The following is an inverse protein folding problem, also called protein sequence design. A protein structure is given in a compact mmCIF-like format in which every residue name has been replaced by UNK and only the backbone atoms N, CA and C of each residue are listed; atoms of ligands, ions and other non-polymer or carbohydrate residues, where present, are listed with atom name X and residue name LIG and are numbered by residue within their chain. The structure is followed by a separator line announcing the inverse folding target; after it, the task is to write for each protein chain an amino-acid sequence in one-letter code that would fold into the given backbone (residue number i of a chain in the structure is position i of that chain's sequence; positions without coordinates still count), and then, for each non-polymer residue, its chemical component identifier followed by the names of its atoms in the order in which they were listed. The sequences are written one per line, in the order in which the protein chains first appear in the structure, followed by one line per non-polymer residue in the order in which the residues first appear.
data_IF_038880120963
#
_entry.id   IF_038880120963
#
_cell.length_a   1.000
_cell.length_b   1.000
_cell.length_c   1.000
_cell.angle_alpha   90.00
_cell.angle_beta   90.00
_cell.angle_gamma   90.00
#
_symmetry.space_group_name_H-M   'P 1'
#
loop_
_entity.id
_entity.type
_entity.pdbx_description
1 polymer ?
#
# COMPACT_ATOMS: atom_id res chain seq x y z
N UNK A 1 26.34 -35.08 -8.91
CA UNK A 1 26.73 -33.65 -8.38
C UNK A 1 25.98 -32.59 -9.47
N UNK A 2 25.61 -31.66 -8.62
CA UNK A 2 24.95 -30.44 -9.54
C UNK A 2 25.70 -29.86 -9.65
N UNK A 3 26.34 -29.53 -10.76
CA UNK A 3 27.50 -28.61 -11.48
C UNK A 3 27.19 -27.07 -11.93
N UNK A 4 26.06 -26.75 -11.27
CA UNK A 4 25.64 -25.53 -11.81
C UNK A 4 26.14 -24.09 -10.89
N UNK A 5 26.30 -23.47 -10.87
CA UNK A 5 27.05 -22.03 -10.35
C UNK A 5 25.62 -21.39 -9.83
N UNK A 6 25.93 -21.34 -8.70
CA UNK A 6 24.84 -20.34 -7.67
C UNK A 6 24.63 -18.83 -8.05
N UNK A 7 23.93 -18.72 -9.36
CA UNK A 7 23.69 -16.96 -9.61
C UNK A 7 22.46 -16.60 -8.68
N UNK A 8 23.59 -16.11 -8.16
CA UNK A 8 22.70 -15.21 -6.75
C UNK A 8 21.55 -13.79 -7.54
N UNK A 9 20.47 -14.42 -8.01
CA UNK A 9 19.95 -12.94 -9.02
C UNK A 9 19.16 -12.32 -7.98
N UNK A 10 19.11 -11.04 -7.83
CA UNK A 10 18.11 -10.27 -7.24
C UNK A 10 16.33 -10.61 -6.97
N UNK A 11 16.39 -10.64 -6.34
CA UNK A 11 14.63 -11.33 -6.40
C UNK A 11 13.96 -10.30 -5.27
N UNK A 12 14.68 -9.03 -4.69
CA UNK A 12 14.11 -8.04 -3.74
C UNK A 12 13.08 -6.76 -4.54
N UNK A 13 11.97 -7.12 -4.16
CA UNK A 13 10.35 -6.62 -4.78
C UNK A 13 10.22 -6.71 -6.57
N UNK A 14 10.67 -8.07 -6.65
CA UNK A 14 10.64 -8.40 -8.09
C UNK A 14 9.79 -9.48 -8.39
N UNK A 15 8.89 -9.10 -9.43
CA UNK A 15 7.87 -10.61 -10.14
C UNK A 15 8.71 -11.40 -10.98
N UNK A 16 8.55 -12.69 -10.89
CA UNK A 16 9.15 -13.55 -12.18
C UNK A 16 8.00 -13.59 -12.98
N UNK A 17 8.35 -13.13 -14.56
CA UNK A 17 8.14 -13.94 -15.52
C UNK A 17 7.16 -15.34 -15.66
N UNK A 18 5.75 -15.48 -15.98
CA UNK A 18 5.07 -16.15 -16.22
C UNK A 18 5.35 -17.15 -17.43
N UNK A 19 5.19 -18.25 -17.72
CA UNK A 19 5.10 -18.50 -18.74
C UNK A 19 4.53 -18.21 -20.13
N UNK A 20 2.95 -17.87 -19.79
CA UNK A 20 1.69 -17.68 -20.58
C UNK A 20 1.66 -16.26 -20.17
N UNK A 21 2.39 -15.34 -19.86
CA UNK A 21 1.90 -13.99 -19.54
C UNK A 21 0.42 -13.81 -18.75
N UNK A 22 0.49 -14.84 -18.14
CA UNK A 22 -1.36 -14.84 -17.28
C UNK A 22 -1.27 -14.00 -16.10
N UNK A 23 0.00 -13.66 -15.64
CA UNK A 23 -0.18 -12.44 -14.17
C UNK A 23 -0.62 -11.35 -14.17
N UNK A 24 -1.90 -10.32 -13.96
CA UNK A 24 -1.80 -9.03 -14.37
C UNK A 24 -0.71 -8.44 -13.19
N UNK A 25 -0.13 -7.34 -13.27
CA UNK A 25 0.75 -6.51 -12.48
C UNK A 25 0.21 -5.07 -12.91
N UNK A 26 -0.33 -4.68 -11.14
CA UNK A 26 -0.15 -2.69 -10.96
C UNK A 26 0.82 -2.50 -11.27
N UNK A 27 1.00 -0.66 -11.27
CA UNK A 27 2.08 0.26 -11.96
C UNK A 27 2.56 -0.12 -10.79
N UNK A 28 2.70 -0.35 -9.44
CA UNK A 28 3.31 -0.39 -8.39
C UNK A 28 4.32 -1.33 -8.22
N UNK A 29 3.62 -2.40 -8.43
CA UNK A 29 4.20 -3.82 -8.38
C UNK A 29 5.24 -4.26 -9.99
N UNK A 30 4.74 -3.70 -11.12
CA UNK A 30 5.52 -3.77 -12.41
C UNK A 30 6.98 -2.85 -12.30
N UNK A 31 7.13 -1.86 -11.44
CA UNK A 31 8.43 -1.10 -10.91
C UNK A 31 9.18 -1.76 -10.18
N UNK A 32 10.55 -2.35 -10.55
CA UNK A 32 11.55 -2.75 -9.80
C UNK A 32 11.68 -1.90 -8.63
N UNK A 33 12.61 -2.36 -7.40
CA UNK A 33 12.75 -1.30 -6.63
C UNK A 33 13.84 -0.19 -6.52
N UNK A 34 14.78 -0.36 -7.58
CA UNK A 34 15.70 0.54 -8.08
C UNK A 34 15.12 1.89 -8.57
N UNK A 35 13.81 1.52 -8.84
CA UNK A 35 13.15 2.92 -10.06
C UNK A 35 12.10 3.78 -9.06
N UNK A 36 12.41 3.64 -7.45
CA UNK A 36 11.78 4.08 -6.67
C UNK A 36 12.20 5.68 -6.53
N UNK A 37 11.69 6.80 -7.01
CA UNK A 37 12.11 8.15 -7.02
C UNK A 37 11.84 8.34 -8.31
N UNK A 38 11.77 7.40 -9.08
CA UNK A 38 12.37 8.15 -11.20
C UNK A 38 11.00 7.47 -11.43
N UNK A 39 10.76 6.41 -11.07
CA UNK A 39 8.84 6.09 -11.90
C UNK A 39 7.80 5.69 -10.69
N UNK A 40 8.82 5.18 -9.60
CA UNK A 40 7.79 5.06 -8.39
C UNK A 40 7.78 5.75 -7.50
N UNK A 41 6.79 6.18 -6.63
CA UNK A 41 6.90 7.25 -5.91
C UNK A 41 7.19 6.41 -3.88
N UNK A 42 7.12 6.76 -2.95
CA UNK A 42 7.11 6.19 -1.86
C UNK A 42 5.34 5.89 -1.73
N UNK A 43 5.11 5.02 -0.79
CA UNK A 43 3.61 4.32 -0.32
C UNK A 43 3.63 5.08 1.23
N UNK A 44 5.05 6.07 1.63
CA UNK A 44 4.44 6.53 3.08
C UNK A 44 5.21 8.13 2.99
N UNK A 45 4.87 9.57 3.31
CA UNK A 45 4.83 10.21 3.33
C UNK A 45 4.65 11.15 4.71
N UNK A 46 5.74 11.34 5.18
CA UNK A 46 6.35 11.75 6.34
C UNK A 46 8.16 12.44 6.61
N UNK A 47 7.65 13.57 7.41
CA UNK A 47 8.89 14.30 8.05
C UNK A 47 10.10 13.23 8.70
N UNK A 48 9.79 12.08 9.05
CA UNK A 48 10.61 11.57 9.94
C UNK A 48 12.14 11.06 9.09
N UNK A 49 12.20 11.06 7.46
CA UNK A 49 13.60 10.44 7.53
C UNK A 49 14.21 11.49 7.19
N UNK A 50 13.33 12.64 7.05
CA UNK A 50 14.48 13.76 6.87
C UNK A 50 15.74 13.85 8.12
N UNK A 51 16.71 15.08 7.33
CA UNK A 51 17.87 14.98 8.41
C UNK A 51 17.48 15.92 9.07
N UNK A 52 17.70 15.26 10.47
CA UNK A 52 16.91 15.89 12.08
C UNK A 52 15.90 15.48 12.28
N UNK A 53 14.97 14.43 11.12
CA UNK A 53 13.64 14.19 11.72
C UNK A 53 13.56 13.18 12.94
N UNK A 54 12.41 13.62 13.82
CA UNK A 54 12.46 13.31 15.07
C UNK A 54 11.36 12.00 14.78
N UNK A 55 11.32 10.91 15.86
CA UNK A 55 10.30 10.02 15.70
C UNK A 55 10.13 8.96 14.89
N UNK A 56 11.47 8.68 13.89
CA UNK A 56 11.98 7.12 12.96
C UNK A 56 11.27 6.11 13.21
N UNK A 57 11.05 5.77 14.52
CA UNK A 57 10.82 4.03 14.67
C UNK A 57 9.60 4.18 15.09
N UNK A 58 9.24 4.91 16.15
CA UNK A 58 7.24 5.37 16.24
C UNK A 58 6.84 5.47 14.80
N UNK A 59 7.36 6.24 13.75
CA UNK A 59 6.26 6.50 12.83
C UNK A 59 6.35 5.19 11.84
N UNK A 60 7.32 4.52 11.93
CA UNK A 60 7.50 3.38 11.26
C UNK A 60 6.86 2.72 11.73
N UNK A 61 6.58 1.54 12.93
CA UNK A 61 5.80 0.82 13.21
C UNK A 61 4.55 1.27 13.60
N UNK A 62 3.84 2.66 13.51
CA UNK A 62 2.53 3.46 13.16
C UNK A 62 1.94 2.97 11.81
N UNK A 63 3.06 3.15 10.78
CA UNK A 63 2.57 2.93 9.25
C UNK A 63 3.01 1.49 9.23
N UNK A 64 3.47 0.22 9.77
CA UNK A 64 3.36 -0.78 9.55
C UNK A 64 1.74 -1.59 10.28
N UNK A 65 1.83 -1.18 11.46
CA UNK A 65 -0.22 -1.47 12.06
C UNK A 65 -0.79 -1.07 11.48
N UNK A 66 -1.32 0.45 11.01
CA UNK A 66 -2.03 0.62 9.82
C UNK A 66 -2.00 0.14 8.52
N UNK A 67 -0.96 -0.75 7.86
CA UNK A 67 -1.00 -1.12 6.84
C UNK A 67 -2.10 -2.50 7.37
N UNK A 68 -1.72 -3.37 8.38
CA UNK A 68 -1.77 -4.51 8.55
C UNK A 68 -3.34 -4.80 9.17
N UNK A 69 -3.86 -3.27 9.91
CA UNK A 69 -5.00 -3.05 10.70
C UNK A 69 -6.12 -3.00 9.45
N UNK A 70 -5.46 -2.22 7.78
CA UNK A 70 -6.88 -1.58 7.02
C UNK A 70 -6.57 -3.27 6.23
N UNK A 71 -5.34 -3.53 5.65
CA UNK A 71 -5.71 -5.32 5.02
C UNK A 71 -6.25 -6.19 6.27
N UNK A 72 -6.66 -6.25 7.42
CA UNK A 72 -7.08 -6.80 7.85
C UNK A 72 -9.14 -6.58 7.85
N UNK A 73 -9.21 -5.44 8.31
CA UNK A 73 -10.17 -4.79 8.19
C UNK A 73 -10.64 -4.19 6.47
N UNK A 74 -10.22 -4.56 5.80
CA UNK A 74 -10.91 -4.19 4.27
C UNK A 74 -10.57 -5.03 3.39
N UNK A 75 -11.10 -6.55 3.69
CA UNK A 75 -10.62 -7.78 3.28
C UNK A 75 -10.92 -7.90 1.89
N UNK A 76 -9.89 -7.89 0.91
CA UNK A 76 -9.74 -8.03 -0.63
C UNK A 76 -10.46 -7.17 -1.39
N UNK A 77 -10.85 -5.71 -0.47
CA UNK A 77 -11.09 -4.46 -0.98
C UNK A 77 -10.33 -3.78 -1.80
N UNK A 78 -9.01 -3.29 -1.13
CA UNK A 78 -7.86 -2.97 -1.57
C UNK A 78 -7.54 -3.02 -3.32
N UNK A 79 -7.63 -2.96 -4.22
CA UNK A 79 -6.92 -3.17 -5.37
C UNK A 79 -5.31 -2.69 -5.45
N UNK A 80 -5.25 -1.62 -4.99
CA UNK A 80 -3.69 -0.76 -4.87
C UNK A 80 -3.46 -0.72 -3.54
N UNK A 81 -1.79 -0.35 -3.62
CA UNK A 81 -1.21 -0.29 -2.12
C UNK A 81 -1.69 0.87 -1.48
N UNK A 82 -1.76 0.61 0.12
CA UNK A 82 -2.05 1.52 0.70
C UNK A 82 -0.89 2.77 1.10
N UNK A 83 -1.94 3.86 0.70
CA UNK A 83 -0.85 4.99 0.77
C UNK A 83 -1.03 5.83 1.88
N UNK A 84 -0.30 6.30 2.71
CA UNK A 84 -0.09 6.69 3.94
C UNK A 84 0.38 8.38 3.68
N UNK A 85 -0.02 9.63 4.36
CA UNK A 85 0.61 10.73 4.27
C UNK A 85 0.15 11.36 5.34
N UNK A 86 0.91 11.84 5.95
CA UNK A 86 1.22 12.58 7.44
C UNK A 86 1.64 14.42 7.06
N UNK A 87 0.50 15.13 7.61
CA UNK A 87 0.15 16.62 7.45
C UNK A 87 0.10 17.04 9.16
N UNK A 88 1.13 17.49 9.46
CA UNK A 88 1.17 18.08 10.68
C UNK A 88 0.78 16.18 11.83
N UNK A 89 -0.39 16.65 12.41
CA UNK A 89 -1.10 15.68 13.37
C UNK A 89 -2.04 14.79 12.64
N UNK A 90 -2.20 15.09 11.39
CA UNK A 90 -3.43 14.14 11.13
C UNK A 90 -2.60 13.36 10.02
N UNK A 91 -3.02 12.18 9.97
CA UNK A 91 -2.88 10.94 9.29
C UNK A 91 -4.45 10.96 8.27
N UNK A 92 -3.78 11.07 7.07
CA UNK A 92 -4.32 10.48 5.61
C UNK A 92 -4.09 9.40 5.42
N UNK A 93 -4.92 8.54 5.07
CA UNK A 93 -4.79 6.97 4.57
C UNK A 93 -5.53 6.54 3.24
N UNK A 94 -4.85 6.78 2.07
CA UNK A 94 -5.51 6.88 0.83
C UNK A 94 -5.27 5.51 0.10
N UNK A 95 -5.93 5.01 -0.93
CA UNK A 95 -6.02 4.09 -1.47
C UNK A 95 -7.32 4.12 -2.84
N UNK A 96 -7.11 2.67 -3.38
CA UNK A 96 -8.26 2.21 -4.49
C UNK A 96 -9.02 0.87 -3.95
N UNK A 97 -10.40 1.22 -3.83
CA UNK A 97 -11.26 0.04 -3.23
C UNK A 97 -11.91 -0.90 -4.77
N UNK A 98 -12.29 -1.56 -4.81
CA UNK A 98 -13.32 -2.35 -5.71
C UNK A 98 -15.12 -2.28 -5.03
N UNK A 99 -15.46 -2.26 -6.10
CA UNK A 99 -17.08 -1.68 -5.42
C UNK A 99 -17.63 -3.04 -5.15
N UNK A 100 -17.26 -3.91 -4.74
CA UNK A 100 -18.08 -5.29 -4.54
C UNK A 100 -18.79 -4.90 -3.58
N UNK A 101 -19.14 -3.96 -2.37
CA UNK A 101 -20.03 -4.11 -1.13
C UNK A 101 -20.76 -3.20 -1.27
N UNK A 102 -21.93 -3.26 -1.10
CA UNK A 102 -22.95 -2.37 -0.83
C UNK A 102 -21.90 -0.77 -0.45
N UNK A 103 -22.62 0.18 -0.95
CA UNK A 103 -22.27 2.37 -0.65
C UNK A 103 -22.28 2.02 1.20
N UNK A 104 -23.43 1.97 1.78
CA UNK A 104 -23.44 1.72 3.24
C UNK A 104 -22.44 0.98 3.99
N UNK A 105 -22.63 -0.32 3.19
CA UNK A 105 -21.33 -0.55 4.34
C UNK A 105 -19.83 -0.14 4.29
N UNK A 106 -19.42 0.46 2.97
CA UNK A 106 -18.25 1.19 2.66
C UNK A 106 -18.60 2.22 3.54
N UNK A 107 -19.57 3.23 3.60
CA UNK A 107 -19.59 4.24 4.63
C UNK A 107 -19.17 3.81 6.18
N UNK A 108 -19.85 2.79 6.48
CA UNK A 108 -19.65 2.34 7.98
C UNK A 108 -18.21 2.29 8.10
N UNK A 109 -17.68 1.11 7.63
CA UNK A 109 -16.25 0.63 7.42
C UNK A 109 -15.03 2.34 7.60
N UNK A 110 -15.45 2.97 6.77
CA UNK A 110 -14.60 4.67 6.26
C UNK A 110 -14.90 5.29 7.83
N UNK A 111 -15.98 5.05 8.69
CA UNK A 111 -16.31 5.37 9.78
C UNK A 111 -15.82 4.94 10.93
N UNK A 112 -16.11 3.91 10.84
CA UNK A 112 -15.18 2.46 12.23
C UNK A 112 -13.76 2.60 11.92
N UNK A 113 -13.04 3.02 10.72
CA UNK A 113 -11.37 2.99 10.82
C UNK A 113 -11.39 4.28 11.07
N UNK A 114 -11.91 5.68 10.34
CA UNK A 114 -11.50 7.04 11.63
C UNK A 114 -11.49 7.03 12.41
N UNK A 115 -12.67 6.15 13.34
CA UNK A 115 -12.73 6.42 14.65
C UNK A 115 -11.81 5.91 15.42
N UNK A 116 -11.77 4.43 15.21
CA UNK A 116 -10.81 3.63 15.93
C UNK A 116 -9.27 3.77 15.94
N UNK A 117 -8.86 4.20 14.41
CA UNK A 117 -7.34 4.70 14.24
C UNK A 117 -7.21 5.63 15.09
N UNK A 118 -7.73 6.97 15.55
CA UNK A 118 -8.05 8.05 16.23
C UNK A 118 -7.79 7.51 17.27
N UNK A 119 -8.64 6.67 17.81
CA UNK A 119 -8.80 6.13 19.55
C UNK A 119 -7.41 5.81 19.43
N UNK A 120 -6.37 5.08 18.60
CA UNK A 120 -5.51 4.19 19.25
C UNK A 120 -4.40 5.48 18.80
N UNK A 121 -3.98 5.93 17.62
CA UNK A 121 -2.81 6.69 17.49
C UNK A 121 -2.99 8.32 18.23
N UNK A 122 -4.22 8.22 19.08
CA UNK A 122 -4.46 9.74 19.61
C UNK A 122 -4.67 11.15 18.56
N UNK A 123 -4.59 10.69 17.56
CA UNK A 123 -4.49 12.12 16.38
C UNK A 123 -5.84 11.90 15.37
N UNK A 124 -6.38 12.56 14.83
CA UNK A 124 -6.79 12.98 13.49
C UNK A 124 -6.71 11.92 12.75
N UNK A 125 -7.79 10.60 12.23
CA UNK A 125 -7.48 10.16 10.93
C UNK A 125 -8.48 10.08 9.75
N UNK A 126 -8.11 10.23 8.57
CA UNK A 126 -8.71 10.66 7.56
C UNK A 126 -8.76 9.80 6.57
N UNK A 127 -9.59 9.38 5.96
CA UNK A 127 -9.91 8.19 4.79
C UNK A 127 -9.98 9.08 3.29
N UNK A 128 -9.15 8.78 2.18
CA UNK A 128 -8.95 9.50 1.16
C UNK A 128 -9.06 7.80 -0.02
N UNK A 129 -10.55 7.57 -0.39
CA UNK A 129 -10.81 6.27 -1.07
C UNK A 129 -11.17 6.50 -2.26
N UNK A 130 -10.78 5.77 -3.19
CA UNK A 130 -11.54 6.21 -4.35
C UNK A 130 -11.63 4.66 -5.03
N UNK A 131 -13.23 5.00 -5.46
CA UNK A 131 -13.41 3.73 -6.05
C UNK A 131 -13.66 3.39 -7.41
N UNK A 132 -13.32 1.82 -7.81
CA UNK A 132 -13.42 1.59 -9.36
C UNK A 132 -14.14 0.63 -9.47
N UNK A 133 -14.40 0.03 -10.87
CA UNK A 133 -15.38 -1.27 -11.15
C UNK A 133 -14.82 -2.26 -10.94
N UNK A 134 -14.04 -2.69 -11.54
CA UNK A 134 -13.09 -3.89 -11.92
C UNK A 134 -11.78 -3.98 -11.54
N UNK A 135 -11.47 -4.41 -10.57
CA UNK A 135 -10.15 -5.18 -10.64
C UNK A 135 -9.03 -4.88 -11.92
N UNK A 136 -9.61 -5.26 -13.19
CA UNK A 136 -8.55 -4.92 -14.61
C UNK A 136 -8.70 -3.87 -14.80
N UNK A 137 -8.80 -2.69 -13.88
CA UNK A 137 -8.91 -1.01 -14.37
C UNK A 137 -7.80 -0.56 -14.14
N UNK A 138 -6.90 -1.64 -13.08
CA UNK A 138 -5.43 -1.36 -12.29
C UNK A 138 -4.43 -2.19 -12.89
N UNK A 139 -5.17 -2.83 -13.76
CA UNK A 139 -3.85 -3.36 -14.73
C UNK A 139 -2.84 -2.83 -15.44
N UNK A 140 -1.55 -2.67 -15.15
CA UNK A 140 -0.71 -1.98 -15.83
C UNK A 140 -0.21 -2.84 -17.33
N UNK A 141 0.54 -4.33 -16.72
CA UNK A 141 0.92 -4.59 -17.52
C UNK A 141 0.67 -6.72 -16.87
N UNK A 142 0.81 -7.64 -18.49
CA UNK A 142 0.51 -8.72 -17.99
C UNK A 142 2.07 -9.65 -17.61
N UNK A 143 2.40 -10.56 -16.84
CA UNK A 143 3.96 -11.12 -16.65
C UNK A 143 4.08 -12.55 -16.80
#
# INVERSE_FOLDING_TARGET
LHTTATLEKNRAGRYRVTRNHSRPLTYEMANPPHQIAHRKAWNSWNTSNLQGGLRRSETLVEDVFIRKFMTGTWHRLFVSEILIKRRANMVFIGGIVQRVVIPRKMHFLIGYTEEILSYILKCPVKLELQSVADRKDMIFKYI
#
